data_IF_500813081299
#
_entry.id   IF_500813081299
#
_cell.length_a   1.000
_cell.length_b   1.000
_cell.length_c   1.000
_cell.angle_alpha   90.00
_cell.angle_beta   90.00
_cell.angle_gamma   90.00
#
_symmetry.space_group_name_H-M   'P 1'
#
loop_
_entity.id
_entity.type
_entity.pdbx_description
1 polymer ?
#
# COMPACT_ATOMS: atom_id res chain seq x y z
N UNK A 1 16.74 -8.97 6.24
CA UNK A 1 18.03 -8.93 5.22
C UNK A 1 18.11 -8.70 4.17
N UNK A 2 18.67 -8.14 2.66
CA UNK A 2 18.65 -7.82 1.49
C UNK A 2 19.22 -9.31 1.05
N UNK A 3 18.55 -10.10 -0.08
CA UNK A 3 19.14 -11.47 -0.89
C UNK A 3 20.58 -11.10 -0.94
N UNK A 4 21.58 -11.65 -1.09
CA UNK A 4 22.79 -11.58 -1.87
C UNK A 4 22.38 -11.55 -3.21
N UNK A 5 23.55 -10.51 -3.78
CA UNK A 5 23.36 -10.05 -5.40
C UNK A 5 21.82 -9.74 -5.86
N UNK A 6 21.05 -9.14 -4.76
CA UNK A 6 19.73 -8.22 -4.64
C UNK A 6 20.56 -7.35 -5.33
N UNK A 7 19.38 -6.09 -6.21
CA UNK A 7 19.40 -4.89 -6.21
C UNK A 7 17.57 -4.25 -5.49
N UNK A 8 18.15 -3.54 -4.77
CA UNK A 8 16.33 -3.08 -4.02
C UNK A 8 15.77 -1.96 -5.42
N UNK A 9 14.60 -2.53 -5.45
CA UNK A 9 13.55 -1.93 -6.43
C UNK A 9 12.78 -0.78 -5.31
N UNK A 10 12.30 -0.67 -4.40
CA UNK A 10 11.58 -0.18 -3.60
C UNK A 10 11.29 -0.55 -2.15
N UNK A 11 11.06 -0.13 -1.18
CA UNK A 11 10.21 -0.42 -0.01
C UNK A 11 8.82 -0.22 -0.19
N UNK A 12 8.32 -1.02 0.97
CA UNK A 12 6.36 -1.35 0.90
C UNK A 12 6.15 -0.86 2.44
N UNK A 13 5.40 0.36 1.65
CA UNK A 13 4.73 1.68 2.03
C UNK A 13 3.37 1.05 2.28
N UNK A 14 2.34 1.07 3.21
CA UNK A 14 0.68 0.79 3.55
C UNK A 14 0.26 2.52 3.86
N UNK A 15 -1.41 2.83 3.29
CA UNK A 15 -1.56 3.62 3.72
C UNK A 15 -3.25 3.13 4.05
N UNK A 16 -4.25 3.94 4.51
CA UNK A 16 -5.63 3.50 4.80
C UNK A 16 -5.85 3.87 3.39
N UNK A 17 -7.15 3.48 2.50
CA UNK A 17 -7.44 4.34 1.23
C UNK A 17 -8.99 3.41 1.35
N UNK A 18 -9.91 4.65 0.52
CA UNK A 18 -11.20 4.74 -0.08
C UNK A 18 -11.27 5.60 -1.35
N UNK A 19 -12.24 4.35 -1.89
CA UNK A 19 -12.56 5.57 -3.26
C UNK A 19 -13.30 6.96 -3.32
N UNK A 20 -12.91 6.92 -4.23
CA UNK A 20 -13.18 8.80 -4.61
C UNK A 20 -14.70 9.33 -4.28
N UNK A 21 -15.74 8.39 -4.68
CA UNK A 21 -17.16 8.18 -4.62
C UNK A 21 -17.49 8.06 -2.81
N UNK A 22 -16.55 7.32 -2.00
CA UNK A 22 -17.10 6.58 -0.42
C UNK A 22 -16.30 8.13 0.05
N UNK A 23 -15.54 8.77 -0.48
CA UNK A 23 -14.92 10.18 0.52
C UNK A 23 -15.82 11.04 0.22
N UNK A 24 -16.31 11.71 -0.92
CA UNK A 24 -17.35 12.39 -1.13
C UNK A 24 -18.45 12.28 -0.46
N UNK A 25 -19.44 10.77 -0.28
CA UNK A 25 -20.18 10.83 0.50
C UNK A 25 -20.00 10.88 2.00
N UNK A 26 -19.08 10.72 3.00
CA UNK A 26 -18.86 10.76 3.79
C UNK A 26 -18.33 12.61 3.84
N UNK A 27 -17.85 13.02 3.22
CA UNK A 27 -17.75 15.20 3.05
C UNK A 27 -19.26 15.35 3.39
N UNK A 28 -19.70 14.92 2.27
CA UNK A 28 -21.56 15.28 2.36
C UNK A 28 -22.34 14.88 3.23
N UNK A 29 -21.73 13.84 4.34
CA UNK A 29 -22.72 13.86 5.57
C UNK A 29 -23.89 12.64 4.77
N UNK A 30 -23.42 11.74 3.69
CA UNK A 30 -24.39 10.72 3.06
C UNK A 30 -23.60 9.61 3.50
N UNK A 31 -22.74 9.17 4.25
CA UNK A 31 -21.88 8.07 5.03
C UNK A 31 -21.48 8.83 6.28
N UNK A 32 -21.25 7.73 7.26
CA UNK A 32 -20.40 8.27 8.51
C UNK A 32 -18.86 9.41 7.86
N UNK A 33 -18.48 10.08 8.74
CA UNK A 33 -17.70 10.94 8.87
C UNK A 33 -16.36 10.32 8.77
N UNK A 34 -15.05 10.32 7.64
CA UNK A 34 -13.76 9.69 7.69
C UNK A 34 -12.87 10.55 7.72
N UNK A 35 -12.49 10.98 8.73
CA UNK A 35 -11.11 12.14 8.77
C UNK A 35 -10.11 12.46 9.79
N UNK A 36 -10.65 11.17 10.58
CA UNK A 36 -9.37 10.96 11.99
C UNK A 36 -9.48 9.36 11.99
N UNK A 37 -8.27 8.69 12.27
CA UNK A 37 -7.96 7.23 12.89
C UNK A 37 -9.81 6.94 13.82
N UNK A 38 -9.86 7.25 14.33
CA UNK A 38 -11.14 7.03 15.49
C UNK A 38 -12.25 6.96 14.83
N UNK A 39 -12.58 7.72 13.45
CA UNK A 39 -13.60 7.42 12.49
C UNK A 39 -13.83 6.36 11.71
N UNK A 40 -13.19 5.47 11.93
CA UNK A 40 -12.79 3.97 11.34
C UNK A 40 -13.95 3.17 12.38
N UNK A 41 -14.62 3.47 13.57
CA UNK A 41 -14.87 2.58 14.11
C UNK A 41 -16.49 2.74 13.12
N UNK A 42 -16.23 3.20 12.51
CA UNK A 42 -18.29 3.57 11.88
C UNK A 42 -18.06 2.79 10.53
N UNK A 43 -17.10 2.51 10.14
CA UNK A 43 -17.05 1.65 8.86
C UNK A 43 -16.73 0.52 8.82
N UNK A 44 -16.39 -0.07 7.44
CA UNK A 44 -15.92 -1.71 7.06
C UNK A 44 -14.54 -1.29 6.78
N UNK A 45 -13.71 -2.09 7.54
CA UNK A 45 -12.01 -2.13 7.16
C UNK A 45 -12.00 -4.14 6.35
N UNK A 46 -11.18 -3.50 5.41
CA UNK A 46 -10.92 -4.79 4.47
C UNK A 46 -9.48 -4.74 5.19
N UNK A 47 -9.68 -6.08 5.28
CA UNK A 47 -8.62 -6.98 5.98
C UNK A 47 -7.84 -8.21 5.12
N UNK A 48 -6.47 -8.43 4.94
CA UNK A 48 -6.11 -9.65 4.43
C UNK A 48 -6.19 -10.67 5.19
N UNK A 49 -6.86 -12.20 4.73
CA UNK A 49 -6.64 -13.28 5.31
C UNK A 49 -5.52 -13.96 5.38
N UNK A 50 -4.74 -13.41 5.49
CA UNK A 50 -3.33 -14.02 5.83
C UNK A 50 -3.03 -14.76 7.43
N UNK A 51 -2.52 -16.25 6.84
CA UNK A 51 -1.85 -16.65 7.95
C UNK A 51 -0.44 -16.34 8.15
N UNK A 52 0.29 -16.00 7.47
CA UNK A 52 1.78 -15.81 7.08
C UNK A 52 2.45 -15.18 8.02
N UNK A 53 2.69 -14.59 8.69
CA UNK A 53 4.25 -13.90 9.55
C UNK A 53 3.93 -12.49 9.20
N UNK A 54 3.96 -12.67 7.65
CA UNK A 54 4.03 -11.19 7.30
C UNK A 54 2.75 -10.10 7.66
N UNK A 55 1.42 -10.57 7.96
CA UNK A 55 0.69 -9.91 8.51
C UNK A 55 0.50 -9.28 9.99
N UNK A 56 1.72 -9.37 10.67
CA UNK A 56 1.89 -8.57 11.86
C UNK A 56 2.32 -7.00 11.38
N UNK A 57 3.20 -7.27 10.41
CA UNK A 57 3.59 -5.73 9.49
C UNK A 57 3.05 -5.19 8.62
N UNK A 58 1.65 -5.37 7.79
CA UNK A 58 0.76 -5.02 7.15
C UNK A 58 -0.36 -5.14 7.40
N UNK A 59 -1.22 -5.20 8.84
CA UNK A 59 -2.22 -5.59 9.09
C UNK A 59 -2.93 -4.09 9.69
N UNK A 60 -4.32 -4.08 9.82
CA UNK A 60 -4.85 -3.15 10.73
C UNK A 60 -4.18 -2.80 11.78
N UNK A 61 -4.27 -4.17 12.92
CA UNK A 61 -4.07 -4.22 13.91
C UNK A 61 -2.63 -3.23 14.63
N UNK A 62 -1.80 -3.13 13.24
CA UNK A 62 -0.49 -2.70 13.62
C UNK A 62 -0.63 -1.10 13.21
N UNK A 63 -1.31 -1.09 12.05
CA UNK A 63 -1.74 0.86 11.52
C UNK A 63 -2.48 1.23 12.39
N UNK A 64 -3.49 0.91 13.22
CA UNK A 64 -4.51 1.06 14.61
C UNK A 64 -3.37 1.93 15.62
N UNK A 65 -2.86 0.74 16.48
CA UNK A 65 -1.60 0.95 17.10
C UNK A 65 -0.81 2.16 17.40
N UNK A 66 -0.06 1.92 15.49
CA UNK A 66 0.90 2.95 15.70
C UNK A 66 0.06 4.47 15.29
N UNK A 67 -1.09 4.19 15.55
CA UNK A 67 -1.96 5.49 14.74
C UNK A 67 -3.00 5.86 16.49
N UNK A 68 -2.77 5.35 17.70
CA UNK A 68 -3.04 5.76 18.90
C UNK A 68 -4.28 4.73 19.17
N UNK A 69 -4.96 4.52 17.72
CA UNK A 69 -6.46 3.55 18.08
C UNK A 69 -6.17 2.01 18.42
N UNK A 70 -5.29 1.70 18.81
CA UNK A 70 -5.21 0.41 19.40
C UNK A 70 -6.34 -0.66 19.72
N UNK A 71 -7.46 -0.08 20.43
CA UNK A 71 -8.72 -0.87 20.97
C UNK A 71 -9.65 -0.52 19.45
N UNK A 72 -9.80 -0.14 18.84
CA UNK A 72 -10.78 0.17 18.22
C UNK A 72 -11.40 -0.93 17.39
N UNK A 73 -12.87 -0.80 17.18
CA UNK A 73 -13.80 -1.67 16.55
C UNK A 73 -14.22 -1.44 15.97
N UNK A 74 -13.71 -2.09 14.50
CA UNK A 74 -14.60 -1.13 13.41
C UNK A 74 -16.36 -1.50 13.34
N UNK A 75 -17.07 -1.14 12.27
CA UNK A 75 -18.50 -1.54 12.16
C UNK A 75 -18.61 -2.73 11.91
N UNK A 76 -17.85 -3.71 10.82
CA UNK A 76 -17.57 -4.63 10.86
C UNK A 76 -15.81 -5.02 9.94
N UNK A 77 -15.69 -6.35 9.90
CA UNK A 77 -14.72 -6.84 9.76
C UNK A 77 -14.47 -7.37 8.00
N UNK A 78 -13.90 -7.13 6.83
CA UNK A 78 -14.42 -8.03 5.17
C UNK A 78 -13.08 -8.38 5.36
N UNK A 79 -12.46 -9.81 5.45
CA UNK A 79 -11.99 -10.76 5.13
C UNK A 79 -11.36 -11.33 3.66
N UNK A 80 -10.46 -10.70 3.05
CA UNK A 80 -9.92 -11.06 1.29
C UNK A 80 -8.91 -11.98 1.11
N UNK A 81 -8.68 -12.06 0.45
CA UNK A 81 -7.62 -13.65 0.72
C UNK A 81 -6.38 -12.92 -0.17
N UNK A 82 -6.48 -11.88 -0.88
CA UNK A 82 -5.59 -11.32 -1.76
C UNK A 82 -5.69 -9.64 -1.92
N UNK A 83 -4.81 -8.50 -1.96
CA UNK A 83 -4.02 -7.53 -1.61
C UNK A 83 -5.32 -6.84 -2.71
N UNK A 84 -4.44 -7.46 -3.85
CA UNK A 84 -6.23 -6.79 -5.21
C UNK A 84 -7.47 -6.67 -4.87
N UNK A 85 -7.69 -7.56 -4.42
CA UNK A 85 -9.15 -7.78 -4.28
C UNK A 85 -9.53 -6.95 -3.08
N UNK A 86 -8.77 -6.28 -1.64
CA UNK A 86 -9.31 -5.30 -1.09
C UNK A 86 -9.05 -3.98 -2.06
N UNK A 87 -8.14 -3.83 -2.69
CA UNK A 87 -8.42 -2.98 -3.62
C UNK A 87 -9.69 -2.57 -4.26
N UNK A 88 -9.96 -3.70 -5.04
CA UNK A 88 -11.19 -3.41 -5.92
C UNK A 88 -12.28 -3.38 -4.97
N UNK A 89 -12.34 -3.95 -3.85
CA UNK A 89 -13.78 -3.67 -2.89
C UNK A 89 -13.61 -2.47 -2.63
N UNK A 90 -12.43 -1.59 -2.31
CA UNK A 90 -12.25 -0.30 -1.53
C UNK A 90 -12.69 0.51 -2.87
N UNK A 91 -12.24 0.22 -4.21
CA UNK A 91 -12.69 1.21 -5.33
C UNK A 91 -14.45 0.89 -5.65
N UNK A 92 -14.59 -0.30 -5.51
CA UNK A 92 -16.48 -0.35 -5.50
C UNK A 92 -17.27 0.27 -4.02
N UNK A 93 -16.17 0.96 -3.12
CA UNK A 93 -17.16 1.76 -1.42
C UNK A 93 -17.15 0.67 -0.97
N UNK A 94 -16.32 -0.58 -1.12
CA UNK A 94 -17.01 -1.05 0.03
C UNK A 94 -16.48 -1.50 1.31
N UNK A 95 -15.80 -0.47 1.39
CA UNK A 95 -15.02 0.03 2.91
C UNK A 95 -13.31 0.94 3.08
N UNK A 96 -12.66 0.91 3.93
CA UNK A 96 -11.11 1.50 3.97
C UNK A 96 -10.25 0.18 3.77
N UNK A 97 -9.61 0.30 2.99
CA UNK A 97 -8.68 -1.16 2.58
C UNK A 97 -7.39 -0.27 3.38
N UNK A 98 -6.10 -1.42 3.30
CA UNK A 98 -4.55 -0.91 4.02
C UNK A 98 -4.12 -1.20 2.50
N UNK A 99 -3.89 -0.02 1.66
CA UNK A 99 -2.90 -0.12 0.17
C UNK A 99 -2.09 -0.29 0.52
N UNK A 100 -1.18 -0.97 -0.57
CA UNK A 100 0.34 -1.20 -1.25
C UNK A 100 0.06 0.18 -1.64
N UNK A 101 1.36 1.07 -1.61
CA UNK A 101 1.44 2.25 -2.39
C UNK A 101 2.24 1.88 -3.50
N UNK A 102 2.92 0.78 -3.93
CA UNK A 102 3.66 0.53 -4.99
C UNK A 102 2.85 -0.03 -5.92
N UNK A 103 1.03 -0.59 -5.90
CA UNK A 103 0.54 -1.01 -6.23
C UNK A 103 -0.65 -0.07 -6.38
N UNK A 104 -1.02 0.89 -6.00
CA UNK A 104 -1.80 1.57 -5.96
C UNK A 104 -1.56 2.92 -6.50
N UNK A 105 -0.52 3.05 -6.22
CA UNK A 105 -0.13 4.42 -7.17
C UNK A 105 -0.71 5.34 -8.49
N UNK A 106 -1.12 4.44 -9.23
CA UNK A 106 -2.09 5.15 -10.55
C UNK A 106 -3.39 5.31 -10.18
N UNK A 107 -3.68 4.46 -9.53
CA UNK A 107 -5.48 4.75 -8.77
C UNK A 107 -5.27 5.49 -8.00
N UNK A 108 -4.24 6.47 -6.85
CA UNK A 108 -3.99 7.57 -6.27
C UNK A 108 -3.79 8.55 -7.18
N UNK A 109 -3.28 8.64 -8.17
CA UNK A 109 -2.81 9.43 -8.94
C UNK A 109 -3.84 9.69 -9.88
N UNK A 110 -4.92 8.81 -10.60
CA UNK A 110 -6.00 9.66 -10.89
C UNK A 110 -7.07 9.80 -10.06
N UNK A 111 -6.86 9.57 -8.68
CA UNK A 111 -7.72 10.16 -7.85
C UNK A 111 -9.21 8.88 -7.70
N UNK A 112 -9.29 8.01 -7.97
CA UNK A 112 -10.07 6.98 -7.92
C UNK A 112 -9.95 6.54 -6.86
N UNK A 113 -8.61 6.49 -6.01
CA UNK A 113 -8.71 6.30 -4.40
C UNK A 113 -8.28 7.56 -3.51
N UNK A 114 -8.55 7.86 -2.69
CA UNK A 114 -8.26 8.56 -1.60
C UNK A 114 -7.64 8.09 -0.47
N UNK A 115 -6.56 8.97 0.36
CA UNK A 115 -5.89 9.00 1.41
C UNK A 115 -6.43 9.76 2.43
N UNK A 116 -8.55 8.98 3.15
CA UNK A 116 -8.67 9.69 4.14
C UNK A 116 -8.34 10.75 5.17
N UNK A 117 -6.95 9.78 5.48
CA UNK A 117 -6.06 10.95 6.68
C UNK A 117 -4.70 11.58 6.17
N UNK A 118 -4.34 11.64 4.37
CA UNK A 118 -3.44 12.22 4.19
C UNK A 118 -1.86 11.23 4.63
N UNK A 119 -0.74 11.79 3.68
CA UNK A 119 -0.07 11.03 3.10
C UNK A 119 0.62 10.82 4.74
N UNK A 120 0.76 11.89 5.75
CA UNK A 120 1.36 11.11 7.11
C UNK A 120 0.93 10.37 7.59
N UNK A 121 -0.43 9.61 7.31
CA UNK A 121 0.07 8.82 8.37
C UNK A 121 -0.02 7.34 7.62
N UNK A 122 0.64 7.82 6.29
CA UNK A 122 1.28 6.29 5.30
C UNK A 122 2.65 5.81 6.75
N UNK A 123 2.49 4.34 6.59
CA UNK A 123 3.08 3.91 7.25
C UNK A 123 4.12 2.43 6.62
N UNK A 124 5.92 2.41 6.88
CA UNK A 124 6.53 1.81 6.21
C UNK A 124 6.39 0.43 6.77
N UNK A 125 6.78 -0.84 6.28
CA UNK A 125 6.69 -2.23 6.58
C UNK A 125 8.35 -2.47 6.34
N UNK A 126 8.62 -3.52 6.78
CA UNK A 126 10.50 -3.90 7.06
C UNK A 126 10.63 -4.68 5.57
N UNK A 127 9.58 -4.92 5.18
CA UNK A 127 9.47 -5.31 3.77
C UNK A 127 9.78 -4.66 2.56
N UNK A 128 10.86 -5.03 1.36
CA UNK A 128 10.70 -4.61 0.22
C UNK A 128 10.72 -5.23 -0.97
N UNK A 129 10.74 -4.65 -2.05
CA UNK A 129 11.06 -5.44 -3.75
C UNK A 129 12.17 -5.26 -3.79
N UNK A 130 12.77 -6.51 -4.28
CA UNK A 130 14.32 -6.68 -4.61
C UNK A 130 14.21 -7.29 -6.43
N UNK A 131 15.20 -7.13 -7.31
CA UNK A 131 15.51 -7.56 -7.96
C UNK A 131 16.76 -8.63 -7.99
N UNK A 132 16.70 -9.98 -8.15
CA UNK A 132 17.05 -10.83 -8.43
C UNK A 132 17.79 -11.08 -9.81
N UNK A 133 19.06 -11.52 -10.32
CA UNK A 133 19.54 -11.51 -11.46
C UNK A 133 19.80 -13.19 -10.94
N UNK A 134 18.61 -14.40 -11.43
CA UNK A 134 19.32 -15.66 -11.31
C UNK A 134 20.71 -15.95 -12.05
N UNK A 135 20.89 -15.81 -13.05
CA UNK A 135 22.12 -15.62 -13.80
C UNK A 135 23.24 -15.70 -13.14
N UNK A 136 23.14 -14.12 -12.58
CA UNK A 136 24.13 -13.84 -11.99
C UNK A 136 24.80 -14.98 -10.67
N UNK A 137 23.72 -14.95 -10.20
CA UNK A 137 23.27 -15.43 -8.56
C UNK A 137 23.74 -17.63 -8.16
N UNK A 138 23.88 -17.63 -10.04
CA UNK A 138 24.22 -19.25 -10.22
C UNK A 138 25.66 -19.11 -10.69
N UNK A 139 26.39 -18.00 -10.85
CA UNK A 139 27.56 -17.59 -11.48
C UNK A 139 27.90 -18.16 -12.99
N UNK A 140 26.61 -18.16 -14.04
CA UNK A 140 26.52 -18.33 -14.91
C UNK A 140 27.52 -17.21 -15.95
N UNK A 141 28.18 -17.37 -16.67
CA UNK A 141 29.10 -15.87 -17.36
C UNK A 141 28.72 -15.56 -18.37
N UNK A 142 27.23 -15.94 -18.89
CA UNK A 142 26.54 -14.92 -19.90
C UNK A 142 24.86 -14.50 -19.74
N UNK A 143 24.98 -12.93 -19.52
CA UNK A 143 23.35 -13.19 -19.19
C UNK A 143 22.94 -12.24 -20.49
N UNK A 144 21.85 -13.11 -21.30
CA UNK A 144 21.04 -12.79 -22.20
C UNK A 144 20.70 -11.68 -22.44
N UNK A 145 21.30 -10.35 -23.57
CA UNK A 145 21.10 -9.07 -23.68
C UNK A 145 19.33 -8.83 -23.68
N UNK A 146 18.35 -9.24 -23.92
CA UNK A 146 16.90 -9.08 -23.60
C UNK A 146 17.01 -9.11 -21.41
N UNK A 147 17.57 -10.08 -21.22
CA UNK A 147 17.05 -9.98 -19.57
C UNK A 147 17.86 -8.53 -19.22
N UNK A 148 19.28 -8.36 -19.25
CA UNK A 148 19.94 -7.23 -19.22
C UNK A 148 18.62 -5.78 -19.59
N UNK A 149 18.21 -6.05 -20.62
CA UNK A 149 17.38 -4.84 -20.91
C UNK A 149 16.04 -4.85 -20.24
N UNK A 150 15.37 -6.22 -20.02
CA UNK A 150 14.30 -5.75 -18.59
C UNK A 150 14.64 -5.46 -17.65
N UNK A 151 15.73 -6.03 -16.64
CA UNK A 151 16.05 -5.96 -15.59
C UNK A 151 16.57 -4.08 -15.61
N UNK A 152 17.22 -3.82 -16.63
CA UNK A 152 17.42 -1.80 -16.70
C UNK A 152 15.99 -1.16 -16.49
N UNK A 153 15.22 -1.57 -17.17
CA UNK A 153 13.41 -1.46 -17.20
C UNK A 153 12.84 -1.20 -16.19
N UNK A 154 13.22 -2.62 -15.56
CA UNK A 154 12.45 -2.66 -14.14
C UNK A 154 13.24 -1.84 -13.47
N UNK A 155 14.17 -1.48 -13.62
CA UNK A 155 15.55 -0.43 -12.66
C UNK A 155 14.24 1.22 -12.77
N UNK A 156 14.40 1.33 -14.02
CA UNK A 156 13.74 2.42 -14.49
C UNK A 156 12.43 2.60 -13.83
N UNK A 157 11.67 1.60 -14.14
CA UNK A 157 9.99 2.17 -13.35
C UNK A 157 10.32 1.88 -11.85
N UNK A 158 10.96 1.39 -10.97
CA UNK A 158 11.24 1.51 -9.62
C UNK A 158 11.62 2.59 -9.29
N UNK A 159 12.60 3.49 -9.89
CA UNK A 159 12.62 4.74 -9.85
C UNK A 159 11.69 5.59 -9.64
N UNK A 160 10.68 5.80 -11.22
CA UNK A 160 9.62 6.22 -11.08
C UNK A 160 8.67 5.98 -10.05
N UNK A 161 8.79 4.27 -9.48
CA UNK A 161 7.79 4.31 -8.25
C UNK A 161 7.78 5.11 -6.91
N UNK A 162 9.40 5.06 -6.26
CA UNK A 162 10.13 5.51 -5.66
C UNK A 162 9.79 7.06 -5.40
N UNK A 163 10.08 8.05 -6.76
CA UNK A 163 9.62 8.98 -6.56
C UNK A 163 8.18 9.53 -6.18
N UNK A 164 7.17 9.02 -6.95
CA UNK A 164 5.83 8.72 -5.87
C UNK A 164 5.78 8.75 -5.07
N UNK A 165 6.36 7.63 -4.05
CA UNK A 165 6.29 7.38 -2.91
C UNK A 165 6.84 9.02 -2.15
N UNK A 166 7.92 9.58 -2.55
CA UNK A 166 8.96 10.29 -1.95
C UNK A 166 8.29 11.74 -1.99
N UNK A 167 7.23 11.96 -3.00
CA UNK A 167 6.69 13.44 -3.62
C UNK A 167 5.59 13.72 -2.45
N UNK A 168 4.89 12.38 -2.25
CA UNK A 168 3.54 12.33 -1.05
C UNK A 168 3.82 12.68 0.37
N UNK A 169 5.33 12.08 0.82
CA UNK A 169 5.92 12.42 1.91
C UNK A 169 6.25 14.26 2.21
N UNK A 170 6.61 15.16 0.85
CA UNK A 170 6.98 16.58 0.69
C UNK A 170 5.83 17.49 0.12
N UNK A 171 4.42 16.50 0.30
CA UNK A 171 3.16 17.54 0.08
C UNK A 171 2.69 18.15 0.83
N UNK A 172 3.50 18.39 2.13
CA UNK A 172 2.68 19.62 3.33
C UNK A 172 2.49 20.86 2.51
N UNK A 173 1.01 20.97 2.57
CA UNK A 173 0.13 22.21 2.10
C UNK A 173 0.53 23.35 3.02
N UNK A 174 0.85 23.80 2.47
CA UNK A 174 1.00 25.65 3.43
C UNK A 174 0.06 26.08 3.81
#
# INVERSE_FOLDING_TARGET
>A
DAPEGAELMFGEVITPVVSCAFSNQAMQGHAPRLSQPKDLAAHTLLEEDERLASVEFLSWRRWLRDNGVAKLEPARWLYLNFTYQQVQAALAGGGVALGRIALIGDSLSRGDLIEPFGAERRMASPFAYWLIDLAQHRGERTVRPEVTAFAQWLAEQAAATRQQMDSAVNATPS
#
